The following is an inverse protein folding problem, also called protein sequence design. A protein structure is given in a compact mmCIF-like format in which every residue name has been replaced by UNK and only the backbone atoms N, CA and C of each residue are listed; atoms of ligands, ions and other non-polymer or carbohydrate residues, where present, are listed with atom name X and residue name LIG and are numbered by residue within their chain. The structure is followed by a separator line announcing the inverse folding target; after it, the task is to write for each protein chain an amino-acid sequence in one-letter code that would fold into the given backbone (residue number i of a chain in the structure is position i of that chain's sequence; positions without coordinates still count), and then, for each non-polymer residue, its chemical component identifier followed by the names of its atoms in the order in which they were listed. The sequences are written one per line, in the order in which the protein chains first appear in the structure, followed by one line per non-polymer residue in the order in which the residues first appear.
data_IF_534287784631
#
_entry.id   IF_534287784631
#
_cell.length_a   1.000
_cell.length_b   1.000
_cell.length_c   1.000
_cell.angle_alpha   90.00
_cell.angle_beta   90.00
_cell.angle_gamma   90.00
#
_symmetry.space_group_name_H-M   'P 1'
#
loop_
_entity.id
_entity.type
_entity.pdbx_description
1 polymer ?
#
# COMPACT_ATOMS: atom_id res chain seq x y z
N UNK A 1 31.92 -18.21 16.60
CA UNK A 1 30.45 -19.15 16.24
C UNK A 1 30.12 -19.87 17.47
N UNK A 2 30.98 -21.12 17.51
CA UNK A 2 30.76 -22.24 18.42
C UNK A 2 30.70 -21.51 20.26
N UNK A 3 31.15 -21.01 20.74
CA UNK A 3 30.53 -20.56 22.01
C UNK A 3 29.30 -19.65 22.16
N UNK A 4 29.10 -18.53 20.59
CA UNK A 4 27.74 -17.99 20.52
C UNK A 4 26.47 -19.23 20.43
N UNK A 5 26.58 -19.83 19.95
CA UNK A 5 25.70 -21.17 20.00
C UNK A 5 25.63 -21.88 21.23
N UNK A 6 26.43 -21.96 21.92
CA UNK A 6 26.26 -22.57 23.22
C UNK A 6 25.75 -21.80 24.03
N UNK A 7 25.92 -20.20 24.34
CA UNK A 7 25.26 -19.36 24.83
C UNK A 7 23.62 -19.75 24.45
N UNK A 8 23.07 -19.33 23.43
CA UNK A 8 21.91 -19.99 22.27
C UNK A 8 21.02 -20.73 22.80
N UNK A 9 22.31 -21.96 23.34
CA UNK A 9 21.49 -23.46 23.81
C UNK A 9 20.73 -23.15 25.18
N UNK A 10 21.91 -22.42 26.12
CA UNK A 10 21.48 -22.31 27.50
C UNK A 10 20.74 -20.50 27.32
N UNK A 11 20.00 -20.52 26.95
CA UNK A 11 19.20 -19.38 26.82
C UNK A 11 20.27 -17.94 27.24
N UNK A 12 21.07 -18.22 27.75
CA UNK A 12 22.15 -16.80 28.47
C UNK A 12 22.43 -15.74 26.99
N UNK A 13 21.18 -15.31 27.10
CA UNK A 13 21.57 -14.12 26.03
C UNK A 13 22.01 -12.89 26.11
N UNK A 14 22.40 -12.53 27.36
CA UNK A 14 23.29 -11.40 28.14
C UNK A 14 24.95 -11.89 27.55
N UNK A 15 25.31 -13.12 28.02
CA UNK A 15 26.53 -13.64 27.62
C UNK A 15 26.83 -13.78 26.13
N UNK A 16 25.72 -14.17 25.22
CA UNK A 16 25.80 -14.11 23.85
C UNK A 16 25.71 -12.69 23.69
N UNK A 17 25.68 -11.57 23.80
CA UNK A 17 25.28 -10.08 23.33
C UNK A 17 26.52 -9.27 23.72
N UNK A 18 27.25 -9.58 24.95
CA UNK A 18 28.65 -9.51 25.35
C UNK A 18 29.77 -9.87 24.36
N UNK A 19 29.27 -11.18 24.15
CA UNK A 19 30.45 -11.71 23.23
C UNK A 19 30.54 -11.44 21.89
N UNK A 20 29.17 -11.16 21.31
CA UNK A 20 28.97 -10.91 19.76
C UNK A 20 29.22 -9.49 19.88
N UNK A 21 28.98 -8.38 20.31
CA UNK A 21 29.30 -6.40 20.80
C UNK A 21 31.27 -7.34 20.83
N UNK A 22 31.74 -7.79 21.31
CA UNK A 22 32.95 -8.18 21.12
C UNK A 22 33.91 -8.84 20.03
N UNK A 23 33.17 -9.39 19.47
CA UNK A 23 33.60 -10.79 18.14
C UNK A 23 33.31 -9.02 17.28
N UNK A 24 31.95 -8.24 16.59
CA UNK A 24 31.95 -7.16 16.37
C UNK A 24 33.57 -6.38 16.17
N UNK A 25 33.62 -5.95 17.37
CA UNK A 25 34.80 -4.94 17.58
C UNK A 25 35.67 -5.80 16.77
N UNK A 26 36.09 -6.94 17.18
CA UNK A 26 37.53 -7.58 16.75
C UNK A 26 37.73 -7.84 15.10
N UNK A 27 36.50 -8.49 14.76
CA UNK A 27 36.14 -8.91 13.48
C UNK A 27 35.48 -8.49 12.30
N UNK A 28 34.47 -7.86 12.95
CA UNK A 28 33.62 -7.18 11.96
C UNK A 28 32.69 -7.70 11.14
N UNK A 29 32.43 -9.04 11.23
CA UNK A 29 32.14 -9.96 9.79
C UNK A 29 30.68 -10.25 10.07
N UNK A 30 30.12 -10.68 8.87
CA UNK A 30 28.66 -10.43 8.62
C UNK A 30 27.59 -11.49 9.80
N UNK A 31 28.63 -12.65 10.14
CA UNK A 31 28.09 -13.40 11.00
C UNK A 31 27.54 -13.08 12.32
N UNK A 32 28.50 -11.98 12.76
CA UNK A 32 28.61 -11.51 13.78
C UNK A 32 27.15 -10.59 14.13
N UNK A 33 27.52 -9.25 12.93
CA UNK A 33 26.21 -8.77 13.13
C UNK A 33 24.82 -9.40 12.71
N UNK A 34 25.04 -10.19 12.43
CA UNK A 34 23.52 -11.02 11.76
C UNK A 34 23.05 -11.82 13.63
N UNK A 35 24.09 -11.83 14.29
CA UNK A 35 23.34 -12.39 15.50
C UNK A 35 23.19 -11.67 16.54
N UNK A 36 24.03 -10.39 16.15
CA UNK A 36 23.26 -9.54 17.27
C UNK A 36 22.07 -8.79 17.23
N UNK A 37 21.41 -8.53 15.98
CA UNK A 37 20.31 -8.33 15.22
C UNK A 37 19.05 -9.71 16.22
N UNK A 38 19.60 -10.76 15.90
CA UNK A 38 18.79 -12.09 16.37
C UNK A 38 18.55 -11.78 17.84
N UNK A 39 20.03 -11.46 18.82
CA UNK A 39 19.97 -11.21 19.83
C UNK A 39 18.72 -10.44 20.73
N UNK A 40 19.04 -9.59 19.90
CA UNK A 40 18.38 -8.17 20.50
C UNK A 40 16.69 -8.23 20.14
N UNK A 41 16.23 -8.98 18.74
CA UNK A 41 15.07 -10.20 18.86
C UNK A 41 14.14 -11.02 19.65
N UNK A 42 15.29 -11.80 20.18
CA UNK A 42 14.80 -12.40 21.25
C UNK A 42 14.71 -11.93 23.03
N UNK A 43 15.74 -10.83 22.78
CA UNK A 43 15.52 -10.06 24.30
C UNK A 43 14.11 -9.08 24.10
N UNK A 44 13.39 -9.18 22.96
CA UNK A 44 12.29 -7.83 22.54
C UNK A 44 13.35 -6.55 22.59
N UNK A 45 14.20 -6.69 22.41
CA UNK A 45 14.91 -5.19 21.81
C UNK A 45 14.65 -4.61 20.94
N UNK A 46 13.53 -4.33 19.99
CA UNK A 46 12.87 -3.60 19.27
C UNK A 46 13.96 -2.25 18.52
N UNK A 47 14.02 -1.61 19.47
CA UNK A 47 15.41 -0.53 19.32
C UNK A 47 16.46 -1.24 18.67
N UNK A 48 17.23 -1.77 19.71
CA UNK A 48 18.75 -2.60 19.12
C UNK A 48 18.67 -2.94 17.83
N UNK A 49 17.66 -3.71 18.11
CA UNK A 49 17.65 -4.68 17.04
C UNK A 49 17.35 -3.94 15.50
N UNK A 50 16.67 -2.91 15.35
CA UNK A 50 16.56 -2.21 14.04
C UNK A 50 18.33 -1.35 13.73
N UNK A 51 18.80 -0.80 14.72
CA UNK A 51 19.77 0.30 14.72
C UNK A 51 20.60 -1.02 14.21
N UNK A 52 20.97 -2.10 14.64
CA UNK A 52 22.00 -3.43 14.40
C UNK A 52 21.62 -3.62 12.98
N UNK A 53 20.35 -4.32 12.38
CA UNK A 53 20.03 -4.52 10.98
C UNK A 53 20.89 -3.08 10.08
N UNK A 54 20.38 -1.76 10.62
CA UNK A 54 20.63 -0.36 10.00
C UNK A 54 22.66 -0.65 9.84
N UNK A 55 22.84 -0.60 10.95
CA UNK A 55 24.83 -0.54 10.97
C UNK A 55 24.56 -1.74 9.87
N UNK A 56 24.67 -3.22 9.98
CA UNK A 56 24.90 -4.24 9.19
C UNK A 56 24.49 -3.83 7.54
N UNK A 57 23.31 -3.19 6.93
CA UNK A 57 22.62 -2.68 5.71
C UNK A 57 24.24 -1.67 5.47
N UNK A 58 24.44 -0.37 6.46
CA UNK A 58 25.49 0.74 6.12
C UNK A 58 26.89 0.10 5.71
N UNK A 59 27.03 -1.13 6.43
CA UNK A 59 28.62 -1.63 6.30
C UNK A 59 28.54 -2.41 4.54
N UNK A 60 27.30 -2.82 4.29
CA UNK A 60 27.05 -2.98 2.59
C UNK A 60 27.77 -3.97 2.95
N UNK A 61 27.49 -5.32 3.92
CA UNK A 61 27.45 -6.56 4.36
C UNK A 61 26.05 -7.25 4.48
N UNK A 62 24.78 -6.46 4.07
CA UNK A 62 23.63 -7.22 3.93
C UNK A 62 23.20 -7.60 2.61
N UNK A 63 23.18 -8.94 2.47
CA UNK A 63 23.04 -9.50 0.91
C UNK A 63 21.36 -10.63 0.75
N UNK A 64 20.64 -10.55 1.73
CA UNK A 64 19.74 -11.55 1.91
C UNK A 64 18.25 -10.74 1.91
N UNK A 65 17.39 -11.08 0.98
CA UNK A 65 16.01 -10.51 0.79
C UNK A 65 15.46 -10.47 2.08
N UNK A 66 15.20 -11.28 2.84
CA UNK A 66 14.60 -11.81 4.17
C UNK A 66 15.32 -9.99 5.36
N UNK A 67 16.00 -9.72 4.98
CA UNK A 67 16.74 -9.21 5.99
C UNK A 67 16.45 -7.59 5.35
N UNK A 68 16.58 -7.26 3.87
CA UNK A 68 16.14 -6.25 3.57
C UNK A 68 14.77 -5.71 3.78
N UNK A 69 13.89 -6.52 3.67
CA UNK A 69 12.65 -6.42 3.86
C UNK A 69 11.85 -5.88 5.04
N UNK A 70 12.96 -7.36 6.37
CA UNK A 70 12.89 -6.93 7.72
C UNK A 70 13.28 -5.59 7.66
N UNK A 71 14.32 -4.88 7.55
CA UNK A 71 14.87 -3.51 8.10
C UNK A 71 13.78 -2.76 7.15
N UNK A 72 13.46 -2.31 6.18
CA UNK A 72 12.63 -2.00 5.12
C UNK A 72 11.05 -1.76 6.38
N UNK A 73 10.54 -3.01 6.40
CA UNK A 73 9.38 -3.13 7.46
C UNK A 73 9.67 -2.21 8.94
N UNK A 74 10.92 -2.51 9.49
CA UNK A 74 10.97 -2.39 10.56
C UNK A 74 11.16 -0.47 10.75
N UNK A 75 11.51 0.08 9.67
CA UNK A 75 11.44 1.77 9.54
C UNK A 75 10.44 2.17 9.43
N UNK A 76 9.21 1.79 8.67
CA UNK A 76 8.67 1.62 8.96
C UNK A 76 7.66 1.63 9.95
N UNK A 77 7.63 0.62 10.92
CA UNK A 77 7.06 0.82 12.22
C UNK A 77 7.58 1.93 13.13
N UNK A 78 8.70 2.22 12.79
CA UNK A 78 9.23 3.45 13.65
C UNK A 78 8.97 5.54 13.13
N UNK A 79 8.14 4.62 12.53
CA UNK A 79 7.25 6.06 11.71
C UNK A 79 8.44 6.81 10.53
N UNK A 80 9.57 5.98 10.08
CA UNK A 80 10.61 6.00 9.15
C UNK A 80 10.17 5.57 7.62
N UNK A 81 9.25 5.57 7.06
CA UNK A 81 8.53 4.60 6.18
C UNK A 81 9.76 4.99 4.37
N UNK A 82 9.56 6.17 4.43
CA UNK A 82 10.97 6.94 3.15
C UNK A 82 12.19 5.72 3.05
N UNK A 83 12.18 6.32 4.75
CA UNK A 83 13.97 5.38 4.53
C UNK A 83 13.51 3.88 4.23
N UNK A 84 12.57 3.06 4.76
CA UNK A 84 12.10 1.52 4.55
C UNK A 84 12.38 1.79 3.14
N UNK A 85 11.40 2.36 2.62
CA UNK A 85 11.24 2.10 1.06
C UNK A 85 12.19 2.28 0.17
N UNK A 86 13.17 3.36 0.69
CA UNK A 86 14.40 3.04 -0.05
C UNK A 86 15.17 2.07 0.38
N UNK A 87 15.24 1.28 1.40
CA UNK A 87 15.98 0.38 1.27
C UNK A 87 15.59 -0.73 0.31
N UNK A 88 14.26 -1.32 0.18
CA UNK A 88 13.85 -2.06 -0.59
C UNK A 88 13.96 -1.65 -1.94
N UNK A 89 14.38 -0.48 -2.56
CA UNK A 89 14.72 0.07 -3.68
C UNK A 89 15.66 -0.21 -4.05
N UNK A 90 16.37 -0.06 -3.19
CA UNK A 90 18.07 -0.28 -2.90
C UNK A 90 18.65 -1.92 -3.83
N UNK A 91 17.60 -3.20 -2.75
CA UNK A 91 17.40 -4.26 -2.79
C UNK A 91 16.81 -5.25 -4.17
N UNK A 92 15.73 -4.12 -4.53
CA UNK A 92 15.39 -4.48 -6.10
C UNK A 92 16.46 -4.61 -6.64
N UNK A 93 17.33 -2.87 -6.95
CA UNK A 93 18.31 -2.77 -7.73
C UNK A 93 19.55 -3.44 -7.77
N UNK A 94 19.85 -4.09 -6.92
CA UNK A 94 20.69 -4.71 -6.26
C UNK A 94 20.17 -5.93 -6.76
N UNK A 95 19.34 -6.31 -7.25
CA UNK A 95 18.72 -8.19 -7.61
C UNK A 95 18.88 -8.77 -6.30
N UNK A 96 19.09 -8.29 -5.31
CA UNK A 96 18.99 -8.99 -3.85
C UNK A 96 17.40 -9.20 -3.23
N UNK A 97 16.28 -8.63 -3.66
CA UNK A 97 14.84 -8.75 -3.38
C UNK A 97 14.85 -8.90 -4.66
N UNK A 98 13.85 -10.45 -4.99
CA UNK A 98 13.06 -10.96 -5.99
C UNK A 98 11.87 -9.60 -6.23
N UNK A 99 11.57 -9.68 -7.27
CA UNK A 99 10.08 -9.23 -7.89
C UNK A 99 8.93 -10.05 -7.65
N UNK A 100 8.50 -10.00 -6.99
CA UNK A 100 7.41 -11.03 -6.39
C UNK A 100 5.97 -10.28 -6.00
N UNK A 101 4.56 -10.88 -5.97
CA UNK A 101 3.78 -9.97 -5.93
C UNK A 101 4.06 -9.49 -4.34
N UNK A 102 4.27 -10.13 -3.27
CA UNK A 102 4.02 -9.95 -2.12
C UNK A 102 5.21 -9.15 -1.86
N UNK A 103 6.49 -9.23 -2.44
CA UNK A 103 7.97 -7.87 -2.61
C UNK A 103 7.15 -6.73 -2.91
N UNK A 104 6.89 -6.83 -3.84
CA UNK A 104 6.00 -5.48 -4.54
C UNK A 104 4.91 -4.68 -4.13
N UNK A 105 4.12 -5.76 -3.64
CA UNK A 105 3.35 -5.08 -2.92
C UNK A 105 3.54 -4.30 -1.16
N UNK A 106 4.40 -4.55 -0.45
CA UNK A 106 5.03 -4.69 0.28
C UNK A 106 5.81 -3.22 0.30
N UNK A 107 6.76 -2.96 -1.10
CA UNK A 107 7.23 -2.21 -1.45
C UNK A 107 6.17 -1.07 -1.74
N UNK A 108 5.10 -0.89 -2.27
CA UNK A 108 3.94 -0.40 -2.68
C UNK A 108 3.38 0.49 -1.58
N UNK A 109 2.91 -0.23 -0.20
CA UNK A 109 2.49 -0.03 0.78
C UNK A 109 3.32 1.06 1.59
N UNK A 110 4.69 0.50 1.70
CA UNK A 110 5.70 1.46 2.17
C UNK A 110 5.91 2.63 1.60
N UNK A 111 5.86 2.40 -0.08
CA UNK A 111 5.32 3.73 -0.37
C UNK A 111 4.40 4.72 -0.04
N UNK A 112 3.21 4.31 -0.11
CA UNK A 112 1.94 4.55 0.29
C UNK A 112 1.73 5.41 1.91
N UNK A 113 2.25 4.57 3.09
CA UNK A 113 2.92 4.88 3.66
C UNK A 113 3.62 6.17 4.49
N UNK A 114 4.51 6.33 3.30
CA UNK A 114 5.84 7.24 2.84
C UNK A 114 5.02 9.16 2.38
N UNK A 115 3.69 8.33 2.14
CA UNK A 115 2.65 9.61 0.76
C UNK A 115 3.66 9.85 -0.45
N UNK A 116 4.77 8.69 -0.70
CA UNK A 116 5.25 9.06 -1.92
C UNK A 116 4.40 8.24 -3.10
N UNK A 117 3.59 9.02 -3.61
CA UNK A 117 2.46 8.69 -4.29
C UNK A 117 2.70 7.75 -5.98
N UNK A 118 3.38 8.86 -6.09
CA UNK A 118 3.98 8.46 -7.82
C UNK A 118 4.56 7.50 -8.12
N UNK A 119 5.87 7.45 -7.03
CA UNK A 119 6.25 6.16 -6.83
C UNK A 119 6.21 5.00 -6.56
N UNK A 120 4.88 5.45 -5.76
CA UNK A 120 4.06 3.88 -5.55
C UNK A 120 3.95 2.92 -6.94
N UNK A 121 3.41 4.02 -7.87
CA UNK A 121 2.62 3.08 -9.39
C UNK A 121 3.60 2.38 -10.16
N UNK A 122 4.60 2.38 -9.95
CA UNK A 122 5.39 0.98 -10.69
C UNK A 122 5.52 -0.61 -9.84
N UNK A 123 5.60 0.35 -8.31
CA UNK A 123 5.80 -1.49 -8.20
C UNK A 123 4.06 -1.98 -8.11
N UNK A 124 3.30 -1.02 -7.86
CA UNK A 124 1.81 -1.50 -7.64
C UNK A 124 1.33 -2.08 -9.05
N UNK A 125 1.71 -1.74 -10.04
CA UNK A 125 1.67 -2.03 -11.24
C UNK A 125 2.16 -3.24 -11.73
N UNK A 126 3.66 -3.52 -11.21
CA UNK A 126 3.75 -4.79 -11.35
C UNK A 126 3.52 -5.41 -10.27
N UNK A 127 3.05 -5.62 -9.30
CA UNK A 127 2.30 -6.64 -8.54
C UNK A 127 0.95 -6.60 -8.98
N UNK A 128 0.42 -5.99 -9.45
CA UNK A 128 -0.97 -5.96 -10.28
C UNK A 128 -0.75 -6.91 -11.48
N UNK A 129 -0.07 -6.60 -11.86
CA UNK A 129 0.38 -7.88 -13.15
C UNK A 129 0.83 -9.28 -12.78
N UNK A 130 1.49 -9.69 -12.00
CA UNK A 130 2.16 -10.69 -10.96
C UNK A 130 0.80 -11.77 -10.59
N UNK A 131 -0.21 -10.98 -9.92
CA UNK A 131 -0.94 -11.43 -8.86
C UNK A 131 -1.61 -12.15 -9.85
N UNK A 132 -2.12 -13.41 -9.42
CA UNK A 132 -3.23 -13.92 -9.87
C UNK A 132 -4.20 -14.09 -9.60
N UNK A 133 -4.66 -12.83 -8.50
CA UNK A 133 -5.49 -12.88 -7.89
C UNK A 133 -6.38 -10.97 -8.49
N UNK A 134 -7.12 -10.83 -7.77
CA UNK A 134 -7.87 -9.19 -7.71
C UNK A 134 -7.06 -8.38 -6.87
N UNK A 135 -6.74 -8.86 -6.10
CA UNK A 135 -5.84 -7.50 -4.78
C UNK A 135 -5.00 -6.67 -5.03
N UNK A 136 -3.90 -7.00 -5.84
CA UNK A 136 -3.12 -6.03 -6.15
C UNK A 136 -3.36 -5.18 -7.36
N UNK A 137 -4.32 -5.39 -8.24
CA UNK A 137 -5.43 -4.17 -8.55
C UNK A 137 -6.06 -3.33 -8.05
N UNK A 138 -6.66 -3.75 -6.87
CA UNK A 138 -7.55 -3.25 -6.03
C UNK A 138 -6.22 -2.02 -5.21
N UNK A 139 -5.44 -2.73 -4.89
CA UNK A 139 -4.37 -1.62 -4.44
C UNK A 139 -4.14 -0.72 -5.41
N UNK A 140 -3.66 -1.01 -6.51
CA UNK A 140 -3.53 -0.34 -7.99
C UNK A 140 -4.95 0.67 -8.29
N UNK A 141 -5.87 0.54 -7.84
CA UNK A 141 -6.90 1.31 -8.38
C UNK A 141 -7.22 2.19 -6.81
N UNK A 142 -7.04 1.76 -5.75
CA UNK A 142 -7.14 2.76 -4.64
C UNK A 142 -6.05 3.84 -4.47
N UNK A 143 -4.53 3.51 -5.02
CA UNK A 143 -3.33 4.16 -5.56
C UNK A 143 -4.02 5.40 -6.46
N UNK A 144 -4.19 5.28 -7.44
CA UNK A 144 -4.91 6.22 -8.69
C UNK A 144 -5.95 6.81 -7.92
N UNK A 145 -6.97 6.45 -7.20
CA UNK A 145 -8.24 7.13 -6.53
C UNK A 145 -7.58 7.93 -5.75
N UNK A 146 -6.79 7.69 -5.14
CA UNK A 146 -5.84 8.95 -3.91
C UNK A 146 -5.14 10.03 -4.44
N UNK A 147 -4.91 9.51 -5.75
CA UNK A 147 -4.09 10.54 -6.31
C UNK A 147 -5.60 11.41 -7.78
N UNK A 148 -6.47 11.30 -7.13
CA UNK A 148 -7.54 11.95 -7.97
C UNK A 148 -7.95 11.32 -9.55
N UNK A 149 -6.66 10.66 -9.93
CA UNK A 149 -6.88 9.79 -11.49
C UNK A 149 -7.83 8.53 -11.51
N UNK A 150 -9.25 9.34 -11.71
CA UNK A 150 -10.33 8.33 -11.42
C UNK A 150 -10.66 7.70 -12.59
N UNK A 151 -10.20 8.09 -13.86
CA UNK A 151 -10.62 6.82 -14.59
C UNK A 151 -9.26 5.63 -14.77
N UNK A 152 -8.26 5.67 -14.49
CA UNK A 152 -7.02 4.59 -14.09
C UNK A 152 -7.90 4.01 -12.77
N UNK A 153 -8.33 4.69 -11.72
CA UNK A 153 -8.88 4.11 -10.70
C UNK A 153 -9.70 3.16 -10.89
N UNK A 154 -11.10 3.37 -11.72
CA UNK A 154 -12.07 3.01 -12.31
C UNK A 154 -11.33 1.68 -13.14
N UNK A 155 -10.16 1.42 -13.97
CA UNK A 155 -10.07 0.46 -14.49
C UNK A 155 -9.20 -0.57 -14.05
N UNK A 156 -8.68 0.24 -12.83
CA UNK A 156 -7.73 -0.92 -12.32
C UNK A 156 -8.83 -1.52 -11.07
N UNK A 157 -10.07 -0.82 -10.73
CA UNK A 157 -11.10 -1.65 -9.62
C UNK A 157 -11.69 -2.73 -10.44
N UNK A 158 -12.08 -1.96 -11.80
CA UNK A 158 -12.98 -3.24 -12.58
C UNK A 158 -11.93 -4.47 -12.98
N UNK A 159 -10.37 -4.43 -13.69
CA UNK A 159 -9.52 -5.54 -13.73
C UNK A 159 -9.44 -6.09 -11.95
N UNK A 160 -9.59 -5.51 -11.08
CA UNK A 160 -9.71 -6.11 -9.88
C UNK A 160 -10.80 -6.86 -9.93
N UNK A 161 -11.75 -6.53 -10.08
CA UNK A 161 -13.21 -7.23 -10.04
C UNK A 161 -13.35 -8.69 -11.13
N UNK A 162 -12.93 -8.37 -12.33
CA UNK A 162 -12.72 -9.72 -13.30
C UNK A 162 -12.00 -10.49 -13.00
N UNK A 163 -10.52 -10.10 -12.36
CA UNK A 163 -9.91 -11.29 -11.68
C UNK A 163 -10.01 -11.91 -11.03
N UNK A 164 -11.14 -11.18 -10.17
CA UNK A 164 -11.78 -12.03 -8.88
C UNK A 164 -10.84 -12.71 -7.40
N UNK A 165 -11.20 -12.71 -7.22
CA UNK A 165 -10.71 -13.67 -5.83
C UNK A 165 -9.86 -12.40 -4.33
N UNK A 166 -10.29 -11.99 -4.91
CA UNK A 166 -10.47 -10.17 -3.64
C UNK A 166 -10.76 -10.72 -2.21
N UNK A 167 -9.60 -9.84 -1.48
CA UNK A 167 -10.39 -9.77 -0.19
C UNK A 167 -11.47 -9.71 0.60
N UNK A 168 -12.10 -7.98 -0.14
CA UNK A 168 -13.13 -7.41 0.21
C UNK A 168 -14.10 -7.35 -0.88
N UNK A 169 -14.43 -8.09 -1.91
CA UNK A 169 -15.26 -7.45 -2.87
C UNK A 169 -16.27 -5.78 -2.81
N UNK A 170 -16.84 -6.12 -1.69
CA UNK A 170 -18.04 -4.77 -1.13
C UNK A 170 -16.85 -3.63 -0.92
N UNK A 171 -15.96 -4.01 -0.66
CA UNK A 171 -14.74 -2.46 -0.81
C UNK A 171 -14.55 -1.92 -2.10
N UNK A 172 -14.04 -3.08 -2.71
CA UNK A 172 -13.70 -2.62 -4.21
C UNK A 172 -14.81 -2.43 -4.69
N UNK A 173 -16.03 -2.68 -5.15
CA UNK A 173 -17.37 -2.36 -5.95
C UNK A 173 -17.46 -0.88 -5.17
N UNK A 174 -17.62 -0.63 -3.80
CA UNK A 174 -17.68 0.62 -3.43
C UNK A 174 -16.53 2.16 -3.72
N UNK A 175 -15.12 1.44 -3.48
CA UNK A 175 -13.92 2.50 -4.27
C UNK A 175 -14.60 2.63 -5.92
N UNK A 176 -14.30 1.57 -6.44
CA UNK A 176 -15.25 1.61 -8.21
C UNK A 176 -16.62 3.00 -7.95
N UNK A 177 -17.60 2.44 -7.26
CA UNK A 177 -18.50 3.44 -7.18
C UNK A 177 -18.27 4.87 -7.15
N UNK A 178 -17.53 5.05 -5.71
CA UNK A 178 -16.61 6.56 -5.80
C UNK A 178 -15.91 7.25 -6.97
N UNK A 179 -15.02 6.64 -7.56
CA UNK A 179 -14.19 6.94 -8.62
C UNK A 179 -15.16 7.30 -9.49
N UNK A 180 -16.48 6.49 -10.20
CA UNK A 180 -17.31 6.44 -10.58
C UNK A 180 -18.08 7.80 -10.84
N UNK A 181 -18.41 8.47 -9.45
CA UNK A 181 -19.05 9.37 -9.00
C UNK A 181 -18.21 10.52 -9.42
N UNK A 182 -16.97 10.87 -9.21
CA UNK A 182 -16.15 11.43 -9.40
C UNK A 182 -16.00 11.99 -10.87
N UNK A 183 -15.84 10.95 -11.73
CA UNK A 183 -16.13 10.97 -13.19
C UNK A 183 -17.44 11.08 -13.70
N UNK A 184 -18.46 11.80 -13.10
CA UNK A 184 -20.05 11.96 -13.19
C UNK A 184 -20.76 10.81 -14.25
N UNK A 185 -19.93 9.64 -13.97
CA UNK A 185 -20.71 8.23 -14.75
C UNK A 185 -21.75 8.01 -13.71
N UNK A 186 -22.98 8.50 -13.32
CA UNK A 186 -24.42 8.34 -12.06
C UNK A 186 -24.40 6.63 -12.77
N UNK A 187 -25.13 6.24 -13.33
CA UNK A 187 -25.48 4.57 -13.71
C UNK A 187 -24.98 3.68 -13.54
N UNK A 188 -23.32 3.57 -13.83
CA UNK A 188 -22.31 2.93 -13.37
C UNK A 188 -21.96 3.21 -11.75
N UNK A 189 -21.82 4.53 -11.60
CA UNK A 189 -21.68 4.54 -9.77
C UNK A 189 -22.62 3.63 -9.55
N UNK A 190 -24.08 3.72 -10.03
CA UNK A 190 -24.98 3.18 -9.01
C UNK A 190 -25.24 1.39 -8.83
N UNK A 191 -24.83 0.92 -10.31
CA UNK A 191 -24.67 -0.21 -10.42
C UNK A 191 -23.64 -0.29 -9.56
N UNK A 192 -22.08 0.02 -9.46
CA UNK A 192 -21.36 -0.75 -8.46
C UNK A 192 -21.72 -0.30 -6.89
N UNK A 193 -22.19 0.62 -6.53
CA UNK A 193 -22.63 0.94 -5.12
C UNK A 193 -23.43 -0.20 -5.05
N UNK A 194 -24.60 -0.79 -6.09
CA UNK A 194 -25.76 -1.94 -5.53
C UNK A 194 -25.08 -3.27 -5.78
N UNK A 195 -23.88 -3.30 -6.43
CA UNK A 195 -22.84 -4.63 -6.53
C UNK A 195 -22.15 -4.48 -4.72
N UNK A 196 -21.64 -3.40 -4.47
CA UNK A 196 -21.26 -3.18 -3.31
C UNK A 196 -21.99 -3.60 -1.94
N UNK A 197 -23.49 -3.54 -1.97
CA UNK A 197 -24.47 -3.67 -1.03
C UNK A 197 -24.82 -5.10 -0.90
N UNK A 198 -24.84 -5.77 -1.84
CA UNK A 198 -24.85 -7.55 -2.35
C UNK A 198 -23.69 -8.00 -1.72
N UNK A 199 -22.44 -7.79 -2.05
CA UNK A 199 -21.42 -8.42 -1.73
C UNK A 199 -20.78 -8.38 -0.82
N UNK A 200 -21.28 -7.41 0.59
CA UNK A 200 -20.67 -6.41 2.04
C UNK A 200 -21.96 -7.66 2.93
N UNK A 201 -21.24 -7.36 4.20
CA UNK A 201 -21.70 -7.58 5.43
C UNK A 201 -22.76 -6.88 5.41
N UNK A 202 -23.65 -6.74 6.92
CA UNK A 202 -24.12 -6.01 7.75
C UNK A 202 -23.45 -4.35 7.60
N UNK A 203 -22.20 -4.05 7.69
CA UNK A 203 -21.95 -3.23 8.30
C UNK A 203 -21.35 -2.12 6.64
N UNK A 204 -21.08 -2.92 5.86
CA UNK A 204 -20.47 -2.84 3.86
C UNK A 204 -21.75 -2.66 3.47
N UNK A 205 -23.02 -3.65 3.32
CA UNK A 205 -24.15 -2.91 3.24
C UNK A 205 -25.00 -1.75 3.67
N UNK A 206 -24.21 -1.17 4.67
CA UNK A 206 -24.69 -0.19 5.18
C UNK A 206 -24.10 1.15 4.08
N UNK A 207 -23.35 1.41 4.54
CA UNK A 207 -22.22 2.06 3.89
C UNK A 207 -22.90 2.53 2.30
N UNK A 208 -22.54 1.15 1.55
CA UNK A 208 -23.14 0.96 0.07
C UNK A 208 -24.23 1.68 -0.04
N UNK A 209 -25.54 1.52 0.41
CA UNK A 209 -26.71 2.02 0.71
C UNK A 209 -26.81 3.40 1.24
N UNK A 210 -25.99 3.87 1.98
CA UNK A 210 -25.48 5.42 2.29
C UNK A 210 -24.98 6.31 0.85
N UNK A 211 -24.00 5.76 0.31
CA UNK A 211 -23.68 6.17 -0.80
C UNK A 211 -24.50 5.92 -1.67
N UNK A 212 -25.28 5.17 -2.23
CA UNK A 212 -26.57 5.10 -3.19
C UNK A 212 -27.13 6.54 -2.98
N UNK A 213 -27.84 6.75 -1.74
CA UNK A 213 -28.37 7.83 -1.37
C UNK A 213 -27.54 9.40 -1.93
N UNK A 214 -26.20 9.11 -2.12
CA UNK A 214 -25.35 10.68 -2.30
C UNK A 214 -25.13 10.90 -3.76
N UNK A 215 -25.28 9.30 -4.77
CA UNK A 215 -25.19 9.68 -5.78
C UNK A 215 -26.58 9.64 -6.60
N UNK A 216 -27.88 9.66 -5.67
CA UNK A 216 -29.16 10.30 -5.75
C UNK A 216 -29.31 11.86 -5.51
N UNK A 217 -28.69 11.89 -4.72
CA UNK A 217 -28.68 13.71 -4.34
C UNK A 217 -27.87 14.47 -5.21
N UNK A 218 -26.73 13.95 -5.95
CA UNK A 218 -25.69 14.13 -6.70
C UNK A 218 -26.37 14.71 -8.38
N UNK A 219 -27.27 13.58 -8.56
CA UNK A 219 -27.70 13.38 -9.56
C UNK A 219 -29.12 14.40 -9.56
N UNK A 220 -29.89 14.74 -8.75
CA UNK A 220 -30.64 15.48 -9.06
C UNK A 220 -30.48 16.90 -8.43
N UNK A 221 -29.34 17.30 -7.72
CA UNK A 221 -28.53 18.37 -7.91
C UNK A 221 -28.17 18.56 -9.64
N UNK A 222 -27.33 17.53 -10.07
CA UNK A 222 -27.28 17.87 -11.41
C UNK A 222 -28.65 18.23 -12.71
N UNK A 223 -29.79 17.50 -12.15
CA UNK A 223 -30.82 17.69 -12.76
C UNK A 223 -31.37 19.09 -12.88
N UNK A 224 -31.63 19.62 -11.43
CA UNK A 224 -31.99 21.64 -11.16
C UNK A 224 -30.89 21.87 -12.12
N UNK A 225 -29.66 22.03 -11.88
CA UNK A 225 -28.62 22.82 -12.62
C UNK A 225 -29.44 22.69 -14.02
N UNK A 226 -29.01 21.71 -14.98
CA UNK A 226 -29.57 21.47 -16.06
C UNK A 226 -30.91 22.10 -16.69
N UNK A 227 -31.94 21.82 -15.64
CA UNK A 227 -33.04 23.07 -16.16
C UNK A 227 -33.26 24.40 -15.72
N UNK A 228 -32.46 24.61 -14.72
CA UNK A 228 -32.88 26.61 -14.48
C UNK A 228 -31.71 26.94 -15.89
N UNK A 229 -30.47 25.95 -16.39
CA UNK A 229 -29.37 26.34 -17.42
C UNK A 229 -30.47 26.32 -18.65
N UNK A 230 -31.42 25.32 -19.14
CA UNK A 230 -32.46 25.80 -20.01
C UNK A 230 -33.62 26.55 -19.86
N UNK A 231 -33.96 26.91 -18.79
CA UNK A 231 -34.81 27.85 -18.49
C UNK A 231 -33.93 29.70 -18.58
N UNK A 232 -32.91 29.84 -18.47
CA UNK A 232 -32.27 30.74 -18.52
C UNK A 232 -31.99 30.77 -19.82
N UNK A 233 -31.73 29.75 -20.96
CA UNK A 233 -31.40 29.75 -22.04
C UNK A 233 -32.65 30.43 -23.04
N UNK A 234 -33.58 29.69 -22.36
CA UNK A 234 -34.88 30.07 -23.31
C UNK A 234 -35.63 31.29 -23.11
N UNK A 235 -35.25 31.61 -21.69
CA UNK A 235 -35.51 33.21 -21.40
C UNK A 235 -34.94 34.47 -22.28
N UNK A 236 -33.35 34.28 -22.60
CA UNK A 236 -32.60 35.35 -23.25
C UNK A 236 -32.13 34.66 -24.54
N UNK A 237 -32.81 33.72 -25.32
CA UNK A 237 -33.25 33.25 -26.84
C UNK A 237 -34.11 34.65 -27.48
N UNK A 238 -34.86 35.01 -27.30
CA UNK A 238 -35.27 36.64 -27.71
C UNK A 238 -34.85 37.91 -27.96
N UNK A 239 -33.46 37.73 -27.32
CA UNK A 239 -32.92 39.19 -26.37
C UNK A 239 -31.65 38.72 -27.28
N UNK A 240 -30.87 38.93 -28.35
CA UNK A 240 -29.64 38.79 -28.78
C UNK A 240 -28.62 39.73 -28.32
N UNK A 241 -27.63 39.37 -28.13
CA UNK A 241 -26.14 39.48 -27.61
C UNK A 241 -26.29 41.27 -27.89
N UNK A 242 -26.38 42.25 -26.87
CA UNK A 242 -25.85 43.37 -27.53
C UNK A 242 -24.53 43.44 -27.73
N UNK A 243 -24.68 44.45 -29.33
CA UNK A 243 -23.15 44.47 -29.78
C UNK A 243 -22.16 45.53 -29.34
#
# INVERSE_FOLDING_TARGET
AYLNGLYFTLEDFDSALDLTKTMIVKFDNKTDWQNLSAIYATLENDARRVQSLNLYYLKGLMDDETRFLNLGQSLAGIEVPFSGAKIISEGLEAEVIEENVDNMTTFTQMLLIANELEDAVTPATAAAELDETGNAYDTLGYLHYVMNNYEEAAEAFRAAIDKGGLKDDSDTYLFLARALLELRLFDEAKDAASAASEAGDERSTKSAQDFLKLIESRLGYYAIIAQRKADAIDFYRPYPPIQ
#
